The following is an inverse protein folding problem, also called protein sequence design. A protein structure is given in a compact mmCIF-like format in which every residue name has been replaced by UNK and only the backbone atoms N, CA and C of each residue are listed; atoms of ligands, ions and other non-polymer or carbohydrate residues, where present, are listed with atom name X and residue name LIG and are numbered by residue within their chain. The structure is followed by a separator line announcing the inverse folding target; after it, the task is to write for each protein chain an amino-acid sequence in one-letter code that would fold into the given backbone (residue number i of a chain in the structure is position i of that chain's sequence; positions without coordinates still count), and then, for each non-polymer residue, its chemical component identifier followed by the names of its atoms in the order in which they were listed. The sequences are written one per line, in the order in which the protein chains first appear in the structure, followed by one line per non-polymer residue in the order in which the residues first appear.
data_IF_125346695936
#
_entry.id   IF_125346695936
#
_cell.length_a   1.000
_cell.length_b   1.000
_cell.length_c   1.000
_cell.angle_alpha   90.00
_cell.angle_beta   90.00
_cell.angle_gamma   90.00
#
_symmetry.space_group_name_H-M   'P 1'
#
loop_
_entity.id
_entity.type
_entity.pdbx_description
1 polymer ?
#
# COMPACT_ATOMS: atom_id res chain seq x y z
N UNK A 1 -16.94 9.74 -6.44
CA UNK A 1 -16.05 9.38 -7.70
C UNK A 1 -14.56 9.43 -7.03
N UNK A 2 -13.94 8.36 -6.23
CA UNK A 2 -12.22 8.35 -5.89
C UNK A 2 -11.83 7.07 -5.85
N UNK A 3 -12.36 6.09 -7.13
CA UNK A 3 -11.60 4.49 -7.14
C UNK A 3 -10.21 4.54 -8.08
N UNK A 4 -9.83 5.91 -8.81
CA UNK A 4 -8.70 5.78 -9.94
C UNK A 4 -7.49 6.27 -9.84
N UNK A 5 -7.86 7.00 -8.03
CA UNK A 5 -6.09 7.66 -7.81
C UNK A 5 -4.92 6.65 -7.94
N UNK A 6 -5.16 5.17 -7.32
CA UNK A 6 -4.26 4.27 -6.72
C UNK A 6 -4.14 3.57 -7.96
N UNK A 7 -4.48 3.50 -9.16
CA UNK A 7 -4.56 2.68 -10.67
C UNK A 7 -3.61 3.22 -10.85
N UNK A 8 -3.28 4.71 -10.68
CA UNK A 8 -2.44 5.59 -11.89
C UNK A 8 -1.02 5.54 -10.92
N UNK A 9 -0.65 5.00 -9.85
CA UNK A 9 0.03 5.22 -9.01
C UNK A 9 1.42 4.03 -9.84
N UNK A 10 2.28 4.28 -10.59
CA UNK A 10 3.33 3.67 -11.05
C UNK A 10 4.47 3.55 -10.21
N UNK A 11 4.44 1.60 -9.79
CA UNK A 11 5.20 1.45 -8.94
C UNK A 11 5.45 -0.03 -9.11
N UNK A 12 6.42 -0.51 -8.91
CA UNK A 12 7.28 -1.68 -8.96
C UNK A 12 7.08 -3.04 -7.64
N UNK A 13 6.82 -2.04 -6.85
CA UNK A 13 6.19 -3.08 -5.34
C UNK A 13 5.10 -3.58 -5.49
N UNK A 14 4.91 -5.34 -5.69
CA UNK A 14 4.08 -5.79 -5.84
C UNK A 14 2.76 -5.78 -5.02
N UNK A 15 3.15 -5.48 -3.78
CA UNK A 15 2.26 -5.44 -2.65
C UNK A 15 1.43 -4.37 -3.31
N UNK A 16 1.49 -2.80 -3.31
CA UNK A 16 1.22 -2.15 -3.49
C UNK A 16 0.26 -2.27 -5.09
N UNK A 17 0.62 -2.53 -6.13
CA UNK A 17 -0.53 -3.07 -6.82
C UNK A 17 -1.38 -3.72 -6.69
N UNK A 18 -1.43 -4.47 -5.78
CA UNK A 18 -2.13 -5.61 -5.46
C UNK A 18 -3.37 -5.09 -4.37
N UNK A 19 -2.98 -4.27 -3.35
CA UNK A 19 -3.75 -3.17 -2.64
C UNK A 19 -4.82 -2.57 -3.79
N UNK A 20 -4.14 -1.92 -4.84
CA UNK A 20 -4.71 -0.60 -5.85
C UNK A 20 -5.68 -1.59 -6.45
N UNK A 21 -6.17 -2.83 -7.24
CA UNK A 21 -6.88 -4.04 -7.67
C UNK A 21 -7.68 -3.98 -6.69
N UNK A 22 -7.27 -4.58 -5.27
CA UNK A 22 -8.22 -4.73 -4.37
C UNK A 22 -8.94 -3.42 -4.02
N UNK A 23 -8.38 -2.48 -4.00
CA UNK A 23 -9.79 -1.10 -3.63
C UNK A 23 -10.55 -0.87 -4.67
N UNK A 24 -9.56 -0.91 -6.30
CA UNK A 24 -10.76 -0.60 -7.26
C UNK A 24 -12.03 -1.21 -7.49
N UNK A 25 -11.68 -2.83 -6.68
CA UNK A 25 -12.65 -3.97 -6.85
C UNK A 25 -13.88 -3.63 -5.86
N UNK A 26 -13.44 -3.37 -4.32
CA UNK A 26 -13.78 -3.00 -3.20
C UNK A 26 -15.23 -1.62 -3.62
N UNK A 27 -16.29 -2.43 -2.70
CA UNK A 27 -17.42 -1.89 -2.39
C UNK A 27 -17.44 -1.31 -1.40
N UNK A 28 -16.73 -1.06 -0.47
CA UNK A 28 -16.28 -0.47 0.74
C UNK A 28 -16.29 0.88 0.74
N UNK A 29 -17.08 1.66 1.51
CA UNK A 29 -17.13 2.97 2.56
C UNK A 29 -15.43 4.08 2.04
N UNK A 30 -15.39 4.68 1.85
CA UNK A 30 -13.86 5.78 1.03
C UNK A 30 -13.24 5.91 2.30
N UNK A 31 -14.19 6.32 3.93
CA UNK A 31 -13.22 6.04 5.03
C UNK A 31 -12.37 4.88 5.50
N UNK A 32 -13.49 3.22 5.35
CA UNK A 32 -13.27 2.08 4.95
C UNK A 32 -11.71 1.81 4.44
N UNK A 33 -11.76 2.57 3.15
CA UNK A 33 -10.82 1.97 2.14
C UNK A 33 -9.32 3.14 2.83
N UNK A 34 -9.73 4.21 3.03
CA UNK A 34 -8.64 5.33 3.35
C UNK A 34 -7.64 4.35 4.81
N UNK A 35 -8.39 3.98 5.86
CA UNK A 35 -7.97 3.21 6.35
C UNK A 35 -7.17 2.02 6.46
N UNK A 36 -7.25 1.11 5.43
CA UNK A 36 -6.70 -0.08 4.72
C UNK A 36 -5.42 0.70 4.45
N UNK A 37 -5.58 1.95 3.77
CA UNK A 37 -4.21 2.04 2.78
C UNK A 37 -3.58 2.61 3.38
N UNK A 38 -3.61 3.44 4.76
CA UNK A 38 -2.81 3.84 6.10
C UNK A 38 -2.04 2.60 6.88
N UNK A 39 -2.79 1.69 7.23
CA UNK A 39 -2.72 0.42 7.68
C UNK A 39 -1.60 -0.15 6.78
N UNK A 40 -1.87 -0.56 5.79
CA UNK A 40 -0.79 -0.89 4.72
C UNK A 40 0.87 -0.07 4.66
N UNK A 41 0.99 1.12 4.51
CA UNK A 41 2.07 2.10 4.38
C UNK A 41 2.54 2.00 5.77
N UNK A 42 1.65 2.49 6.92
CA UNK A 42 2.40 2.03 7.99
C UNK A 42 2.80 0.42 8.78
N UNK A 43 2.22 -0.50 8.41
CA UNK A 43 3.55 -1.76 8.09
C UNK A 43 4.33 -1.83 7.40
N UNK A 44 4.18 -1.41 6.87
CA UNK A 44 5.50 -1.09 5.61
C UNK A 44 6.70 -0.59 6.35
N UNK A 45 6.48 0.85 6.46
CA UNK A 45 7.24 1.54 7.43
C UNK A 45 7.95 1.28 8.39
N UNK A 46 7.08 0.33 9.33
CA UNK A 46 7.60 -0.06 10.50
C UNK A 46 8.81 -1.45 9.96
N UNK A 47 8.65 -2.36 8.97
CA UNK A 47 9.18 -3.62 8.41
C UNK A 47 10.70 -3.34 7.66
N UNK A 48 10.18 -1.68 6.79
CA UNK A 48 11.40 -0.92 5.94
C UNK A 48 12.71 -1.05 6.92
N UNK A 49 12.62 -0.28 8.36
CA UNK A 49 14.10 -0.21 9.14
C UNK A 49 14.57 -1.34 9.28
N UNK A 50 13.96 -2.63 9.65
CA UNK A 50 14.57 -3.53 9.97
C UNK A 50 15.03 -4.14 8.69
N UNK A 51 14.03 -4.22 6.93
CA UNK A 51 14.67 -5.02 6.37
C UNK A 51 15.92 -3.99 5.77
N UNK A 52 16.42 -2.44 6.08
CA UNK A 52 17.46 -1.63 5.59
C UNK A 52 18.64 -2.21 6.45
N UNK A 53 18.35 -2.51 7.76
CA UNK A 53 19.60 -3.17 8.39
C UNK A 53 20.21 -4.00 8.18
N UNK A 54 19.06 -5.19 7.38
CA UNK A 54 20.21 -6.15 6.60
C UNK A 54 20.90 -5.61 5.85
N UNK A 55 20.43 -5.07 4.59
CA UNK A 55 21.27 -5.27 4.05
C UNK A 55 22.35 -4.19 4.02
N UNK A 56 22.76 -2.96 5.16
CA UNK A 56 23.49 -2.25 5.29
C UNK A 56 24.97 -3.72 6.66
N UNK A 57 24.70 -4.78 6.65
CA UNK A 57 24.96 -5.52 7.73
C UNK A 57 26.09 -6.07 6.09
N UNK A 58 25.28 -6.03 4.73
CA UNK A 58 26.41 -7.17 3.87
C UNK A 58 27.26 -5.99 3.57
#
# INVERSE_FOLDING_TARGET
MASGGMSRLKTTHLGTQMLAKRLERSSDPVPSKAAEIHAFFAKWERVLAAELAQVTTI
#
